data_IF_430954441998
#
_entry.id   IF_430954441998
#
_cell.length_a   1.000
_cell.length_b   1.000
_cell.length_c   1.000
_cell.angle_alpha   90.00
_cell.angle_beta   90.00
_cell.angle_gamma   90.00
#
_symmetry.space_group_name_H-M   'P 1'
#
loop_
_entity.id
_entity.type
_entity.pdbx_description
1 polymer ?
#
# COMPACT_ATOMS: atom_id res chain seq x y z
N UNK A 1 14.10 -4.76 11.08
CA UNK A 1 13.65 -6.11 12.33
C UNK A 1 12.36 -6.99 11.34
N UNK A 2 12.44 -8.06 12.08
CA UNK A 2 11.30 -9.29 11.44
C UNK A 2 10.63 -9.04 11.22
N UNK A 3 9.58 -8.52 12.19
CA UNK A 3 8.34 -7.76 12.45
C UNK A 3 8.36 -6.83 11.50
N UNK A 4 8.48 -5.50 11.35
CA UNK A 4 8.16 -4.86 10.33
C UNK A 4 9.07 -5.00 8.78
N UNK A 5 9.79 -6.52 8.50
CA UNK A 5 9.90 -6.78 7.40
C UNK A 5 8.68 -7.67 6.95
N UNK A 6 7.75 -8.51 7.44
CA UNK A 6 7.03 -9.30 7.55
C UNK A 6 5.47 -8.83 7.06
N UNK A 7 5.85 -7.66 7.74
CA UNK A 7 4.39 -6.60 7.93
C UNK A 7 4.29 -5.78 6.73
N UNK A 8 5.60 -5.37 6.48
CA UNK A 8 6.26 -4.80 5.28
C UNK A 8 5.36 -5.65 3.80
N UNK A 9 5.64 -6.71 3.93
CA UNK A 9 5.25 -7.70 3.01
C UNK A 9 3.67 -7.64 2.62
N UNK A 10 3.25 -8.24 3.60
CA UNK A 10 1.74 -8.43 3.26
C UNK A 10 0.86 -7.23 3.58
N UNK A 11 1.77 -5.82 4.35
CA UNK A 11 0.31 -4.72 4.34
C UNK A 11 0.81 -4.30 2.54
N UNK A 12 2.25 -4.13 2.06
CA UNK A 12 1.60 -3.84 0.42
C UNK A 12 1.19 -4.69 -0.35
N UNK A 13 1.23 -6.23 0.05
CA UNK A 13 -0.03 -7.04 -1.05
C UNK A 13 -1.23 -7.05 -0.90
N UNK A 14 -1.72 -6.69 0.41
CA UNK A 14 -2.84 -6.64 0.90
C UNK A 14 -3.43 -4.56 0.15
N UNK A 15 -2.76 -3.66 1.08
CA UNK A 15 -2.90 -2.26 0.19
C UNK A 15 -3.18 -2.35 -1.22
N UNK A 16 -1.99 -2.85 -1.99
CA UNK A 16 -1.49 -3.06 -3.53
C UNK A 16 -2.86 -3.95 -3.97
N UNK A 17 -3.50 -4.71 -3.54
CA UNK A 17 -4.84 -5.84 -4.33
C UNK A 17 -6.00 -4.85 -3.84
N UNK A 18 -6.30 -4.05 -2.86
CA UNK A 18 -7.15 -3.31 -2.41
C UNK A 18 -7.29 -2.04 -3.50
N UNK A 19 -5.98 -1.46 -4.06
CA UNK A 19 -6.20 -0.45 -4.87
C UNK A 19 -6.50 -0.88 -6.19
N UNK A 20 -5.83 -2.22 -6.55
CA UNK A 20 -6.21 -2.80 -7.82
C UNK A 20 -7.66 -3.15 -8.19
N UNK A 21 -8.36 -3.67 -7.05
CA UNK A 21 -9.62 -3.69 -6.94
C UNK A 21 -10.63 -2.77 -7.92
N UNK A 22 -11.86 -3.37 -8.35
CA UNK A 22 -12.87 -2.13 -9.11
C UNK A 22 -13.86 -2.11 -8.09
N UNK A 23 -14.31 -1.00 -7.60
CA UNK A 23 -15.44 -0.88 -6.67
C UNK A 23 -16.58 -1.34 -7.40
N UNK A 24 -16.63 -0.98 -8.43
CA UNK A 24 -17.49 -0.56 -9.16
C UNK A 24 -18.18 -2.21 -10.26
N UNK A 25 -17.34 -3.09 -9.92
CA UNK A 25 -17.21 -4.27 -10.14
C UNK A 25 -18.70 -5.07 -10.04
N UNK A 26 -20.07 -5.37 -10.90
CA UNK A 26 -20.78 -5.58 -10.07
C UNK A 26 -21.11 -7.36 -9.92
N UNK A 27 -19.78 -8.25 -9.98
CA UNK A 27 -19.46 -9.59 -10.07
C UNK A 27 -20.01 -9.64 -8.15
N UNK A 28 -21.35 -10.83 -8.10
CA UNK A 28 -21.52 -10.90 -6.57
C UNK A 28 -20.28 -11.41 -6.05
N UNK A 29 -19.92 -10.72 -4.85
CA UNK A 29 -18.79 -11.39 -4.05
C UNK A 29 -18.84 -12.59 -2.98
N UNK A 30 -18.86 -13.72 -2.95
CA UNK A 30 -19.52 -14.54 -1.89
C UNK A 30 -18.32 -14.87 -1.28
N UNK A 31 -18.32 -13.82 -0.09
CA UNK A 31 -17.68 -14.49 0.69
C UNK A 31 -15.73 -14.00 0.69
N UNK A 32 -15.07 -13.89 1.87
CA UNK A 32 -13.60 -13.67 1.89
C UNK A 32 -12.87 -12.44 2.09
N UNK A 33 -11.73 -12.70 1.51
CA UNK A 33 -10.73 -11.41 1.59
C UNK A 33 -10.76 -10.39 0.78
N UNK A 34 -11.64 -10.78 -0.57
CA UNK A 34 -11.95 -9.64 -1.30
C UNK A 34 -13.75 -8.46 -0.93
N UNK A 35 -14.06 -9.07 -0.19
CA UNK A 35 -15.26 -8.77 0.32
C UNK A 35 -14.63 -7.30 1.32
N UNK A 36 -13.67 -7.74 2.44
CA UNK A 36 -13.03 -6.76 3.36
C UNK A 36 -12.37 -6.24 2.49
N UNK A 37 -11.81 -5.70 1.25
CA UNK A 37 -10.65 -5.19 0.30
C UNK A 37 -12.02 -4.71 -0.04
N UNK A 38 -13.10 -4.14 -0.56
CA UNK A 38 -13.91 -3.61 -0.98
C UNK A 38 -14.32 -2.61 0.36
N UNK A 39 -14.49 -3.05 1.78
CA UNK A 39 -15.57 -2.31 2.58
C UNK A 39 -14.27 -0.93 2.50
N UNK A 40 -14.76 0.09 3.01
CA UNK A 40 -14.39 1.34 3.17
C UNK A 40 -13.53 1.56 4.08
N UNK A 41 -14.24 0.82 5.64
CA UNK A 41 -13.05 0.85 6.88
C UNK A 41 -12.00 0.32 6.90
N UNK A 42 -12.07 -1.07 6.00
CA UNK A 42 -11.20 -2.22 6.12
C UNK A 42 -10.20 -1.39 5.43
N UNK A 43 -10.50 -0.70 4.23
CA UNK A 43 -9.61 -0.27 3.17
C UNK A 43 -8.86 1.21 4.17
N UNK A 44 -9.55 1.73 5.01
CA UNK A 44 -8.98 2.96 6.25
C UNK A 44 -7.99 2.51 7.03
N UNK A 45 -8.23 1.23 7.33
CA UNK A 45 -7.01 0.20 8.14
C UNK A 45 -5.93 0.02 7.58
N UNK A 46 -6.29 -0.97 6.51
CA UNK A 46 -5.13 -1.04 5.74
C UNK A 46 -4.24 -0.32 5.53
N UNK A 47 -5.24 1.41 5.00
CA UNK A 47 -4.03 2.46 4.98
C UNK A 47 -2.69 2.73 5.74
N UNK A 48 -3.84 3.08 6.97
CA UNK A 48 -3.09 3.32 8.41
C UNK A 48 -1.82 2.88 8.93
N UNK A 49 -2.14 1.57 8.60
CA UNK A 49 -1.01 0.11 8.87
C UNK A 49 -0.38 -0.19 7.77
N UNK A 50 -0.13 0.33 6.51
CA UNK A 50 0.71 0.18 6.00
C UNK A 50 1.49 1.63 5.63
N UNK A 51 1.06 2.43 5.49
CA UNK A 51 1.86 4.34 5.99
C UNK A 51 2.39 3.88 7.00
N UNK A 52 1.86 3.23 8.00
CA UNK A 52 2.91 3.30 9.38
C UNK A 52 3.57 2.33 9.27
N UNK A 53 3.46 1.21 8.70
CA UNK A 53 4.90 0.20 8.58
C UNK A 53 5.61 0.75 7.43
N UNK A 54 5.20 1.16 6.38
CA UNK A 54 6.21 2.33 5.51
C UNK A 54 7.05 2.70 6.32
N UNK A 55 6.85 3.66 7.23
CA UNK A 55 6.96 4.99 7.65
C UNK A 55 8.12 4.18 8.89
N UNK A 56 8.01 3.22 9.22
CA UNK A 56 8.72 2.44 10.48
C UNK A 56 9.93 2.12 9.81
N UNK A 57 9.44 1.38 8.63
CA UNK A 57 10.70 0.23 7.95
C UNK A 57 12.03 1.28 7.29
N UNK A 58 11.15 2.25 6.92
CA UNK A 58 12.47 3.47 6.73
C UNK A 58 13.77 3.27 7.62
N UNK A 59 12.78 3.45 9.49
CA UNK A 59 13.62 3.81 10.38
C UNK A 59 14.58 2.70 10.80
N UNK A 60 13.79 1.12 10.61
CA UNK A 60 14.29 -0.20 10.75
C UNK A 60 15.24 -0.66 9.84
N UNK A 61 16.05 0.37 9.18
CA UNK A 61 17.42 -0.75 8.35
C UNK A 61 18.30 -1.67 8.68
N UNK A 62 17.71 -2.85 8.18
CA UNK A 62 18.51 -4.19 8.46
C UNK A 62 20.63 -3.79 8.27
N UNK A 63 20.66 -3.99 9.52
CA UNK A 63 22.05 -4.00 9.22
C UNK A 63 22.68 -4.56 8.30
N UNK A 64 23.19 -4.72 7.15
CA UNK A 64 24.19 -5.49 6.18
C UNK A 64 23.27 -5.52 5.08
N UNK A 65 22.08 -4.95 4.86
CA UNK A 65 21.01 -5.05 3.48
C UNK A 65 21.46 -3.91 2.93
N UNK A 66 20.99 -3.59 1.18
CA UNK A 66 21.26 -2.61 0.29
C UNK A 66 20.24 -1.98 0.92
N UNK A 67 20.73 -0.59 1.12
CA UNK A 67 19.29 0.28 1.82
C UNK A 67 18.57 0.42 0.58
N UNK A 68 18.28 0.71 -0.32
CA UNK A 68 17.87 1.20 -1.69
C UNK A 68 16.75 0.12 -2.14
N UNK A 69 17.22 -1.06 -2.06
CA UNK A 69 16.63 -1.99 -2.91
C UNK A 69 15.92 -2.64 -1.93
N UNK A 70 16.35 -2.67 -0.32
CA UNK A 70 15.84 -4.23 0.38
C UNK A 70 14.59 -3.07 1.15
N UNK A 71 14.75 -1.83 2.01
CA UNK A 71 13.65 -1.53 2.37
C UNK A 71 13.50 -0.01 1.66
N UNK A 72 14.11 0.47 1.32
CA UNK A 72 12.99 1.70 0.54
C UNK A 72 12.22 1.84 -0.15
N UNK A 73 12.18 0.78 -1.06
CA UNK A 73 11.17 0.17 -2.28
C UNK A 73 9.96 -0.27 -1.46
N UNK A 74 10.06 -1.28 -1.07
CA UNK A 74 9.11 -1.51 0.08
C UNK A 74 8.60 -0.73 0.43
N UNK A 75 9.34 -0.08 1.23
CA UNK A 75 8.85 1.52 2.42
C UNK A 75 8.02 2.32 1.35
N UNK A 76 8.59 2.81 0.12
CA UNK A 76 7.49 3.90 -0.45
C UNK A 76 6.20 3.47 -1.03
N UNK A 77 7.12 1.94 -1.37
CA UNK A 77 5.62 1.13 -2.02
C UNK A 77 4.11 1.11 -1.01
N UNK A 78 5.10 1.14 0.30
CA UNK A 78 3.88 1.05 1.59
C UNK A 78 3.28 2.42 1.80
N UNK A 79 4.20 3.40 2.06
CA UNK A 79 3.82 4.65 2.13
C UNK A 79 3.34 4.93 1.29
N UNK A 80 3.09 4.92 -0.38
CA UNK A 80 2.39 5.33 -1.57
C UNK A 80 0.53 4.68 -1.34
N UNK A 81 0.61 3.66 -1.18
CA UNK A 81 -0.11 3.09 -1.33
C UNK A 81 -1.26 2.72 0.19
N UNK A 82 -0.43 3.19 0.78
CA UNK A 82 -1.16 3.57 2.13
C UNK A 82 -2.08 4.96 2.03
N UNK A 83 -1.24 5.29 1.97
CA UNK A 83 -1.75 7.25 1.43
C UNK A 83 -2.50 7.55 0.69
N UNK A 84 -2.80 6.63 -0.52
CA UNK A 84 -3.79 6.70 -1.76
C UNK A 84 -4.88 6.06 -1.12
N UNK A 85 -5.09 4.99 0.15
CA UNK A 85 -6.20 4.62 0.39
C UNK A 85 -6.85 5.45 1.91
N UNK A 86 -6.14 6.30 2.27
CA UNK A 86 -6.64 6.77 3.23
C UNK A 86 -7.09 8.00 2.57
N UNK A 87 -6.65 8.50 1.47
CA UNK A 87 -6.61 9.83 0.70
C UNK A 87 -7.87 9.72 0.13
N UNK A 88 -8.58 7.98 -0.39
CA UNK A 88 -9.52 7.99 -1.11
C UNK A 88 -11.02 7.88 -0.22
N UNK A 89 -10.65 7.52 1.41
CA UNK A 89 -11.05 7.35 2.43
C UNK A 89 -11.77 9.16 2.71
N UNK A 90 -11.14 10.17 3.06
CA UNK A 90 -10.59 11.58 2.85
C UNK A 90 -11.55 12.52 1.96
N UNK A 91 -11.36 11.65 0.30
CA UNK A 91 -11.98 12.14 -0.50
C UNK A 91 -13.61 11.78 -0.43
N UNK A 92 -13.79 10.51 -0.15
CA UNK A 92 -15.43 10.23 -0.38
C UNK A 92 -16.01 11.05 0.94
N UNK A 93 -15.61 11.67 1.84
CA UNK A 93 -16.27 12.18 3.03
C UNK A 93 -15.99 13.65 2.85
N UNK A 94 -15.26 14.09 1.99
CA UNK A 94 -14.62 15.88 1.87
C UNK A 94 -15.61 16.71 0.72
N UNK A 95 -16.17 17.30 0.72
CA UNK A 95 -16.98 18.28 0.09
C UNK A 95 -16.42 19.44 -0.37
N UNK A 96 -15.39 19.44 0.31
CA UNK A 96 -14.67 21.15 0.12
C UNK A 96 -13.22 20.81 -0.69
N UNK A 97 -13.01 21.49 -1.83
CA UNK A 97 -11.93 21.07 -3.18
C UNK A 97 -11.03 22.02 -2.64
N UNK A 98 -9.78 21.61 -2.40
CA UNK A 98 -8.42 22.43 -2.98
C UNK A 98 -7.75 22.15 -3.74
N UNK A 99 -7.26 23.51 -4.85
CA UNK A 99 -6.27 22.50 -5.73
C UNK A 99 -4.96 21.68 -5.52
N UNK A 100 -4.62 21.73 -4.54
CA UNK A 100 -4.22 20.44 -3.62
C UNK A 100 -4.73 19.39 -3.69
N UNK A 101 -5.72 18.92 -3.11
CA UNK A 101 -6.75 17.87 -3.08
C UNK A 101 -6.62 17.06 -4.68
N UNK A 102 -7.25 18.53 -5.61
CA UNK A 102 -7.26 17.71 -6.74
C UNK A 102 -6.12 17.23 -7.42
N UNK A 103 -4.75 17.62 -7.31
CA UNK A 103 -3.47 16.86 -7.29
C UNK A 103 -3.58 15.84 -7.05
N UNK A 104 -3.53 15.96 -6.25
CA UNK A 104 -3.41 14.56 -4.96
C UNK A 104 -4.04 13.24 -5.61
N UNK A 105 -5.44 13.39 -5.93
CA UNK A 105 -6.72 13.23 -6.92
C UNK A 105 -6.21 12.22 -8.18
N UNK A 106 -5.42 13.33 -8.96
CA UNK A 106 -5.15 12.38 -10.30
C UNK A 106 -3.91 11.79 -10.31
N UNK A 107 -2.83 12.02 -8.82
CA UNK A 107 -1.83 11.11 -8.77
C UNK A 107 -1.82 9.96 -8.22
N UNK A 108 -2.74 9.82 -6.69
CA UNK A 108 -3.18 8.78 -6.26
C UNK A 108 -4.15 7.89 -6.39
N UNK A 109 -5.39 8.61 -6.91
CA UNK A 109 -6.81 7.71 -7.40
C UNK A 109 -6.90 7.41 -8.73
N UNK A 110 -6.47 8.28 -9.84
CA UNK A 110 -6.72 8.08 -11.26
C UNK A 110 -5.64 6.99 -11.02
N UNK A 111 -4.59 6.76 -10.81
CA UNK A 111 -3.76 6.09 -11.37
C UNK A 111 -3.38 4.85 -9.80
N UNK A 112 -4.05 4.51 -9.27
CA UNK A 112 -4.79 3.27 -7.88
C UNK A 112 -4.02 2.61 -8.72
N UNK A 113 -4.40 2.10 -9.44
CA UNK A 113 -4.61 0.06 -10.33
C UNK A 113 -2.86 -0.08 -10.51
N UNK A 114 -2.30 1.04 -11.61
CA UNK A 114 -0.64 1.22 -11.40
C UNK A 114 0.02 1.00 -9.91
N UNK A 115 -0.60 1.93 -9.27
CA UNK A 115 -0.23 2.01 -7.80
C UNK A 115 0.04 0.68 -6.74
N UNK A 116 -1.16 0.31 -7.20
CA UNK A 116 -1.07 -0.78 -6.47
C UNK A 116 -0.84 -2.22 -6.81
N UNK A 117 -0.46 -2.13 -8.29
CA UNK A 117 0.66 -3.61 -9.14
C UNK A 117 1.86 -3.14 -8.57
N UNK A 118 2.27 -1.85 -8.13
CA UNK A 118 3.55 -1.51 -7.88
C UNK A 118 4.32 -1.78 -6.65
N UNK A 119 2.84 -1.68 -5.90
CA UNK A 119 3.07 -2.57 -4.06
C UNK A 119 2.78 -4.01 -4.01
N UNK A 120 2.16 -4.51 -4.92
CA UNK A 120 1.96 -6.23 -5.09
C UNK A 120 3.19 -6.71 -5.68
N UNK A 121 4.09 -5.68 -6.79
CA UNK A 121 5.12 -6.43 -6.92
C UNK A 121 5.97 -6.22 -6.10
N UNK A 122 6.38 -4.98 -5.31
CA UNK A 122 7.43 -4.66 -4.26
C UNK A 122 7.67 -6.02 -3.13
N UNK A 123 6.09 -6.44 -2.60
CA UNK A 123 5.55 -7.38 -1.36
C UNK A 123 6.45 -8.65 -2.59
N UNK A 124 5.98 -9.22 -3.19
CA UNK A 124 6.46 -10.13 -4.23
C UNK A 124 8.08 -10.07 -3.93
N UNK A 125 8.82 -8.76 -4.83
CA UNK A 125 10.15 -8.87 -4.54
C UNK A 125 10.38 -9.17 -3.22
N UNK A 126 10.03 -8.29 -2.36
CA UNK A 126 10.60 -8.26 -0.68
C UNK A 126 10.71 -9.83 -0.35
N UNK A 127 9.58 -10.74 -1.10
CA UNK A 127 9.16 -12.05 0.00
C UNK A 127 10.16 -12.72 -1.06
N UNK A 128 10.10 -12.78 -2.13
CA UNK A 128 10.96 -13.84 -2.89
C UNK A 128 12.30 -13.88 -2.52
N UNK A 129 13.30 -12.68 -2.67
CA UNK A 129 14.37 -12.59 -2.18
C UNK A 129 14.52 -11.53 -1.05
N UNK A 130 14.86 -12.46 -0.31
CA UNK A 130 15.11 -11.80 1.24
C UNK A 130 16.45 -11.55 1.60
N UNK A 131 17.13 -12.03 0.79
CA UNK A 131 18.91 -12.10 0.53
C UNK A 131 19.36 -11.84 -0.12
N UNK A 132 18.57 -11.54 -1.52
CA UNK A 132 20.05 -10.58 -2.68
C UNK A 132 20.28 -9.33 -2.34
N UNK A 133 20.20 -8.65 -1.04
CA UNK A 133 20.34 -7.93 -0.02
C UNK A 133 21.85 -7.70 0.63
N UNK A 134 21.84 -9.35 0.74
CA UNK A 134 22.87 -9.75 2.31
C UNK A 134 24.11 -10.55 0.96
N UNK A 135 24.20 -10.13 -0.13
CA UNK A 135 25.90 -10.02 -0.96
C UNK A 135 26.61 -8.85 -1.13
#
# INVERSE_FOLDING_TARGET
>A
MIQFYFLSILLNALAGYALVLDQDDRTPVTGGLREYLLDETFRLVLGVLALSTGFFKLLSAVRGDIPVIGDLVPSAAGLASGFALVFEFYRSRSTILSDASERLELIFVKNRKWLGYGAMAAAVAHFLFPTVLFL
#
